data_IF_863976266598
#
_entry.id   IF_863976266598
#
_cell.length_a   1.000
_cell.length_b   1.000
_cell.length_c   1.000
_cell.angle_alpha   90.00
_cell.angle_beta   90.00
_cell.angle_gamma   90.00
#
_symmetry.space_group_name_H-M   'P 1'
#
loop_
_entity.id
_entity.type
_entity.pdbx_description
1 polymer ?
#
# COMPACT_ATOMS: atom_id res chain seq x y z
N UNK A 1 -75.64 17.11 -26.85
CA UNK A 1 -77.14 16.85 -26.03
C UNK A 1 -76.41 15.49 -25.59
N UNK A 2 -76.56 15.31 -23.92
CA UNK A 2 -76.76 15.93 -22.87
C UNK A 2 -75.21 16.19 -22.48
N UNK A 3 -75.08 17.52 -22.12
CA UNK A 3 -75.50 18.45 -20.92
C UNK A 3 -75.61 18.33 -19.69
N UNK A 4 -75.14 18.43 -18.70
CA UNK A 4 -74.84 18.77 -17.27
C UNK A 4 -73.97 18.89 -16.36
N UNK A 5 -73.21 19.73 -15.50
CA UNK A 5 -73.87 21.10 -15.01
C UNK A 5 -73.00 22.02 -14.03
N UNK A 6 -72.87 23.44 -14.42
CA UNK A 6 -71.66 24.15 -13.55
C UNK A 6 -72.25 24.18 -12.03
N UNK A 7 -71.83 23.51 -11.02
CA UNK A 7 -72.10 24.19 -9.84
C UNK A 7 -70.83 25.24 -9.03
N UNK A 8 -71.11 26.32 -9.08
CA UNK A 8 -70.38 27.17 -8.31
C UNK A 8 -70.64 27.35 -6.52
N UNK A 9 -69.83 27.61 -5.99
CA UNK A 9 -70.22 27.74 -4.29
C UNK A 9 -68.60 28.93 -3.84
N UNK A 10 -68.61 29.58 -3.29
CA UNK A 10 -68.87 31.13 -2.99
C UNK A 10 -67.59 31.49 -2.41
N UNK A 11 -66.98 32.62 -2.67
CA UNK A 11 -66.08 33.14 -2.14
C UNK A 11 -65.55 33.19 -0.29
N UNK A 12 -64.81 32.83 0.12
CA UNK A 12 -64.25 33.19 1.81
C UNK A 12 -63.29 34.47 1.54
N UNK A 13 -62.95 35.14 2.35
CA UNK A 13 -61.69 36.30 2.60
C UNK A 13 -61.04 35.37 3.07
N UNK A 14 -59.50 35.86 2.34
CA UNK A 14 -58.19 35.71 2.93
C UNK A 14 -57.57 36.72 4.00
N UNK A 15 -57.98 35.88 5.77
CA UNK A 15 -57.30 36.64 6.50
C UNK A 15 -55.84 35.86 6.62
N UNK A 16 -54.91 37.02 6.64
CA UNK A 16 -53.60 36.76 6.74
C UNK A 16 -53.24 36.28 8.43
N UNK A 17 -52.94 35.46 8.17
CA UNK A 17 -51.78 35.58 10.33
C UNK A 17 -50.40 35.14 9.64
N UNK A 18 -49.63 36.51 10.53
CA UNK A 18 -48.44 36.48 10.15
C UNK A 18 -48.04 34.91 11.58
N UNK A 19 -47.43 33.90 11.07
CA UNK A 19 -46.27 33.14 12.01
C UNK A 19 -45.05 33.76 12.32
N UNK A 20 -44.56 33.84 12.55
CA UNK A 20 -43.50 34.17 13.43
C UNK A 20 -43.00 32.85 13.80
N UNK A 21 -42.50 32.33 12.53
CA UNK A 21 -41.53 31.50 12.61
C UNK A 21 -39.98 31.78 13.46
N UNK A 22 -39.89 31.79 14.40
CA UNK A 22 -38.35 31.57 15.16
C UNK A 22 -37.31 30.98 14.48
N UNK A 23 -36.63 31.29 13.51
CA UNK A 23 -35.25 30.69 12.97
C UNK A 23 -34.59 30.75 14.59
N UNK A 24 -34.37 29.38 14.67
CA UNK A 24 -33.34 29.05 15.82
C UNK A 24 -32.33 29.04 14.95
N UNK A 25 -31.10 29.44 15.14
CA UNK A 25 -29.76 28.97 14.58
C UNK A 25 -29.15 27.62 15.11
N UNK A 26 -29.76 27.04 14.40
CA UNK A 26 -28.81 25.92 14.63
C UNK A 26 -27.00 25.88 13.64
N UNK A 27 -26.03 26.14 14.56
CA UNK A 27 -24.81 25.86 14.92
C UNK A 27 -24.37 24.44 13.98
N UNK A 28 -24.74 24.45 12.30
CA UNK A 28 -23.80 22.74 12.02
C UNK A 28 -22.52 23.14 12.47
N UNK A 29 -21.68 22.88 13.16
CA UNK A 29 -20.32 22.89 13.15
C UNK A 29 -19.98 21.58 12.15
N UNK A 30 -19.22 22.33 11.12
CA UNK A 30 -19.13 21.57 9.71
C UNK A 30 -17.84 20.28 10.09
N UNK A 31 -18.19 19.15 10.11
CA UNK A 31 -17.07 18.06 9.69
C UNK A 31 -16.07 19.04 9.26
N UNK A 32 -15.05 19.28 10.07
CA UNK A 32 -13.75 20.11 9.44
C UNK A 32 -12.91 19.07 8.99
N UNK A 33 -13.17 18.00 7.82
CA UNK A 33 -12.12 16.73 7.15
C UNK A 33 -11.35 17.61 6.68
N UNK A 34 -10.00 17.41 6.96
CA UNK A 34 -8.50 17.94 6.85
C UNK A 34 -8.34 18.26 5.17
N UNK A 35 -8.31 19.14 4.13
CA UNK A 35 -7.86 19.23 2.75
C UNK A 35 -6.53 18.13 2.45
N UNK A 36 -6.10 17.12 1.90
CA UNK A 36 -5.34 16.36 1.95
C UNK A 36 -3.78 17.76 1.87
N UNK A 37 -3.00 17.40 2.30
CA UNK A 37 -2.08 17.82 2.87
C UNK A 37 -1.11 18.06 0.75
N UNK A 38 -1.02 19.07 0.29
CA UNK A 38 0.32 19.22 -0.64
C UNK A 38 1.31 18.12 -0.16
N UNK A 39 1.97 17.51 -1.33
CA UNK A 39 2.97 16.76 -0.48
C UNK A 39 3.88 18.06 -0.89
N UNK A 40 5.37 17.86 0.25
CA UNK A 40 6.17 18.58 1.10
C UNK A 40 7.49 18.09 0.04
N UNK A 41 7.78 19.19 -1.36
CA UNK A 41 8.63 18.70 -2.18
C UNK A 41 10.02 18.82 -1.15
N UNK A 42 9.81 18.80 -0.23
CA UNK A 42 11.60 18.43 0.31
C UNK A 42 12.06 16.95 1.17
N UNK A 43 10.35 16.05 1.57
CA UNK A 43 10.28 15.06 1.80
C UNK A 43 10.85 14.32 0.93
N UNK A 44 11.88 13.09 1.51
CA UNK A 44 12.21 11.95 0.77
C UNK A 44 10.83 11.24 0.30
N UNK A 45 10.84 10.56 -1.17
CA UNK A 45 10.22 9.78 -1.22
C UNK A 45 10.52 8.61 -1.64
N UNK A 46 9.87 7.45 -0.51
CA UNK A 46 9.78 5.70 -1.30
C UNK A 46 8.58 5.56 -1.82
N UNK A 47 8.56 4.91 -3.47
CA UNK A 47 7.60 4.53 -4.74
C UNK A 47 7.71 2.44 -3.83
N UNK A 48 6.69 2.31 -3.98
CA UNK A 48 6.56 0.60 -3.80
C UNK A 48 5.18 0.13 -4.80
N UNK A 49 5.36 -1.25 -5.52
CA UNK A 49 4.21 -2.07 -5.98
C UNK A 49 5.44 -3.12 -5.92
N UNK A 50 4.56 -4.58 -5.67
CA UNK A 50 4.99 -6.08 -6.17
C UNK A 50 4.53 -6.05 -7.25
N UNK A 51 4.76 -7.76 -7.45
CA UNK A 51 4.13 -8.21 -8.67
C UNK A 51 4.35 -7.40 -10.03
N UNK A 52 5.57 -7.54 -10.22
CA UNK A 52 5.97 -6.43 -11.50
C UNK A 52 6.73 -7.31 -12.51
N UNK A 53 6.32 -6.71 -13.87
CA UNK A 53 7.82 -6.92 -15.24
C UNK A 53 7.02 -8.27 -15.16
N UNK A 54 5.75 -8.99 -15.98
CA UNK A 54 5.42 -9.58 -16.98
C UNK A 54 5.59 -9.62 -18.59
N UNK A 55 6.50 -10.10 -19.02
CA UNK A 55 6.80 -10.50 -20.70
C UNK A 55 5.08 -10.91 -20.97
N UNK A 56 4.09 -11.27 -20.21
CA UNK A 56 2.53 -11.75 -20.64
C UNK A 56 1.46 -10.75 -20.58
N UNK A 57 2.06 -9.18 -20.05
CA UNK A 57 1.40 -8.45 -19.62
C UNK A 57 2.25 -7.23 -20.21
N UNK A 58 1.22 -5.64 -19.81
CA UNK A 58 1.91 -4.84 -20.70
C UNK A 58 1.44 -3.85 -19.31
N UNK A 59 1.02 -4.24 -17.86
CA UNK A 59 0.85 -3.11 -16.81
C UNK A 59 2.24 -2.70 -16.25
N UNK A 60 3.25 -3.68 -16.45
CA UNK A 60 5.11 -2.88 -15.75
C UNK A 60 5.58 -1.74 -16.80
N UNK A 61 4.59 -1.62 -17.97
CA UNK A 61 5.48 -0.90 -18.54
C UNK A 61 4.91 0.62 -18.16
N UNK A 62 3.39 0.65 -18.12
CA UNK A 62 2.27 1.74 -17.45
C UNK A 62 2.74 1.82 -16.23
N UNK A 63 3.68 1.22 -15.03
CA UNK A 63 3.97 1.50 -14.07
C UNK A 63 5.38 2.04 -13.88
N UNK A 64 6.25 1.25 -14.96
CA UNK A 64 7.75 1.49 -14.97
C UNK A 64 7.27 3.14 -15.85
N UNK A 65 6.61 3.83 -16.32
CA UNK A 65 6.13 4.98 -16.99
C UNK A 65 5.77 5.73 -15.62
N UNK A 66 5.27 5.77 -14.67
CA UNK A 66 5.15 6.15 -13.35
C UNK A 66 6.31 6.57 -12.61
N UNK A 67 6.86 5.58 -12.65
CA UNK A 67 8.11 5.56 -11.83
C UNK A 67 9.39 6.68 -12.62
N UNK A 68 9.19 7.07 -14.28
CA UNK A 68 9.90 8.12 -15.05
C UNK A 68 10.14 9.85 -14.36
N UNK A 69 8.65 9.72 -13.90
CA UNK A 69 8.34 10.96 -13.95
C UNK A 69 8.37 11.12 -11.70
N UNK A 70 8.22 10.18 -11.06
CA UNK A 70 8.36 9.96 -9.48
C UNK A 70 9.83 10.04 -9.15
N UNK A 71 10.54 10.84 -8.35
CA UNK A 71 12.15 10.47 -7.82
C UNK A 71 11.94 10.11 -6.37
N UNK A 72 12.79 9.45 -6.10
CA UNK A 72 12.85 8.68 -4.71
C UNK A 72 13.53 7.32 -5.06
N UNK A 73 13.56 6.80 -3.77
CA UNK A 73 13.67 5.06 -3.77
C UNK A 73 12.72 4.42 -4.10
N UNK A 74 13.07 3.32 -5.23
CA UNK A 74 11.49 2.53 -5.43
C UNK A 74 12.30 1.05 -4.76
N UNK A 75 10.51 0.84 -4.09
CA UNK A 75 11.12 -0.83 -3.11
C UNK A 75 9.70 -1.46 -3.92
N UNK A 76 10.85 -2.44 -4.45
CA UNK A 76 9.94 -3.86 -5.32
C UNK A 76 9.30 -4.52 -4.16
N UNK A 77 8.24 -5.02 -3.90
CA UNK A 77 7.37 -5.64 -2.61
C UNK A 77 7.53 -7.52 -3.19
N UNK A 78 8.33 -7.51 -3.85
CA UNK A 78 8.49 -9.04 -4.60
C UNK A 78 8.12 -9.48 -5.61
N UNK A 79 8.54 -10.78 -5.88
CA UNK A 79 7.70 -11.32 -7.80
C UNK A 79 8.16 -10.16 -8.44
N UNK A 80 9.74 -10.30 -8.66
CA UNK A 80 10.34 -8.98 -9.62
C UNK A 80 10.19 -9.48 -11.42
N UNK A 81 10.16 -10.44 -11.10
CA UNK A 81 10.37 -11.17 -12.59
C UNK A 81 9.33 -12.03 -13.25
N UNK A 82 8.72 -12.13 -13.64
CA UNK A 82 7.71 -13.28 -14.13
C UNK A 82 7.97 -13.83 -15.52
N UNK A 83 8.39 -15.76 -15.74
CA UNK A 83 6.76 -16.10 -14.71
C UNK A 83 7.55 -17.10 -13.69
N UNK A 84 9.24 -16.61 -13.57
CA UNK A 84 10.03 -17.78 -12.19
C UNK A 84 11.61 -16.95 -11.94
N UNK A 85 11.61 -15.84 -11.74
CA UNK A 85 12.79 -15.10 -11.26
C UNK A 85 14.17 -15.55 -12.05
N UNK A 86 13.98 -15.78 -13.23
CA UNK A 86 14.97 -16.68 -13.96
C UNK A 86 16.06 -15.48 -14.76
N UNK A 87 17.30 -16.13 -14.98
CA UNK A 87 18.00 -14.98 -15.31
C UNK A 87 17.71 -14.38 -16.68
N UNK A 88 16.32 -15.19 -17.62
CA UNK A 88 16.14 -14.87 -18.93
C UNK A 88 14.54 -13.26 -18.57
N UNK A 89 14.31 -13.81 -17.26
CA UNK A 89 12.83 -13.19 -16.73
C UNK A 89 13.28 -11.47 -16.24
N UNK A 90 14.42 -11.59 -15.42
CA UNK A 90 15.13 -10.23 -15.57
C UNK A 90 15.69 -9.66 -16.37
N UNK A 91 16.23 -10.15 -17.98
CA UNK A 91 16.50 -9.44 -19.06
C UNK A 91 15.68 -8.97 -19.86
N UNK A 92 14.53 -10.51 -19.73
CA UNK A 92 13.50 -9.95 -20.69
C UNK A 92 12.23 -9.38 -20.63
N UNK A 93 11.96 -9.20 -19.17
CA UNK A 93 10.53 -8.56 -18.75
C UNK A 93 11.37 -7.31 -17.71
N UNK A 94 12.03 -7.81 -16.60
CA UNK A 94 11.99 -6.67 -15.99
C UNK A 94 13.54 -5.64 -16.47
N UNK A 95 14.49 -5.67 -16.92
CA UNK A 95 15.53 -5.15 -17.62
C UNK A 95 14.92 -3.75 -18.39
N UNK A 96 14.00 -4.21 -19.20
CA UNK A 96 13.10 -3.26 -20.69
C UNK A 96 12.21 -2.12 -19.43
N UNK A 97 11.75 -2.93 -18.59
CA UNK A 97 10.63 -1.81 -17.63
C UNK A 97 11.14 -1.51 -16.89
N UNK A 98 11.22 -1.86 -15.47
CA UNK A 98 11.45 -1.34 -14.50
C UNK A 98 12.55 -1.24 -13.94
N UNK A 99 13.62 -1.94 -15.14
CA UNK A 99 15.37 -2.04 -15.32
C UNK A 99 16.17 -0.91 -14.82
N UNK A 100 15.17 0.06 -15.93
CA UNK A 100 15.74 1.54 -16.01
C UNK A 100 15.79 2.44 -14.71
N UNK A 101 15.08 1.59 -13.75
CA UNK A 101 15.18 2.28 -12.24
C UNK A 101 15.92 1.91 -11.52
N UNK A 102 16.56 0.51 -11.76
CA UNK A 102 17.43 -0.56 -10.98
C UNK A 102 18.44 0.26 -10.00
N UNK A 103 19.21 1.59 -10.51
CA UNK A 103 20.10 2.41 -9.49
C UNK A 103 19.41 2.75 -8.37
N UNK A 104 18.21 2.88 -8.30
CA UNK A 104 17.36 3.68 -7.14
C UNK A 104 16.26 2.34 -6.77
N UNK A 105 16.37 1.31 -6.65
CA UNK A 105 15.80 0.36 -6.35
C UNK A 105 16.23 -0.94 -5.39
N UNK A 106 15.60 -0.86 -4.20
CA UNK A 106 15.63 -1.60 -3.18
C UNK A 106 14.28 -2.87 -3.02
N UNK A 107 15.42 -3.75 -3.67
CA UNK A 107 14.15 -5.27 -3.57
C UNK A 107 14.07 -5.87 -2.65
N UNK A 108 12.70 -6.07 -2.45
CA UNK A 108 12.43 -7.85 -2.00
C UNK A 108 12.33 -8.75 -2.31
N UNK A 109 12.71 -10.26 -2.16
CA UNK A 109 12.53 -11.44 -3.24
C UNK A 109 10.71 -12.06 -2.83
N UNK A 110 10.18 -12.09 -3.78
CA UNK A 110 8.82 -13.07 -4.06
C UNK A 110 8.54 -14.45 -4.19
N UNK A 111 7.82 -15.20 -4.14
CA UNK A 111 7.91 -16.72 -4.57
C UNK A 111 8.71 -16.85 -5.70
N UNK A 112 7.84 -15.85 -6.71
CA UNK A 112 8.32 -16.34 -8.23
C UNK A 112 9.94 -16.07 -8.04
N UNK A 113 10.48 -15.47 -8.02
CA UNK A 113 11.91 -15.19 -7.54
C UNK A 113 12.41 -16.58 -7.09
N UNK A 114 11.96 -17.19 -6.17
CA UNK A 114 12.43 -18.40 -5.54
C UNK A 114 11.95 -19.73 -6.17
N UNK A 115 11.26 -19.46 -7.48
CA UNK A 115 11.39 -20.73 -8.63
C UNK A 115 12.33 -20.98 -9.37
N UNK A 116 13.51 -20.58 -9.27
CA UNK A 116 15.34 -20.67 -9.35
C UNK A 116 15.86 -21.73 -7.99
N UNK A 117 16.58 -22.01 -7.70
CA UNK A 117 17.26 -22.73 -6.76
C UNK A 117 18.26 -21.62 -6.10
N UNK A 118 17.66 -21.07 -4.76
CA UNK A 118 18.14 -20.08 -3.79
C UNK A 118 17.74 -18.58 -4.32
N UNK A 119 16.80 -18.34 -5.29
CA UNK A 119 16.41 -17.24 -5.74
C UNK A 119 17.95 -16.25 -6.98
N UNK A 120 18.41 -17.53 -7.56
CA UNK A 120 19.88 -17.33 -7.76
C UNK A 120 19.85 -16.39 -9.44
N UNK A 121 18.16 -16.12 -9.83
CA UNK A 121 18.33 -15.29 -10.48
C UNK A 121 18.57 -13.62 -10.19
N UNK A 122 17.43 -13.45 -8.64
CA UNK A 122 17.31 -12.19 -7.94
C UNK A 122 18.78 -11.42 -7.80
N UNK A 123 18.99 -12.68 -7.16
CA UNK A 123 20.57 -11.88 -6.17
C UNK A 123 21.53 -12.02 -7.48
N UNK A 124 21.87 -12.09 -8.51
CA UNK A 124 22.56 -11.99 -9.51
C UNK A 124 21.93 -11.29 -10.48
N UNK A 125 20.87 -10.73 -10.22
CA UNK A 125 20.60 -9.66 -11.09
C UNK A 125 20.46 -8.23 -10.48
N UNK A 126 20.56 -8.34 -9.24
CA UNK A 126 20.15 -7.00 -8.56
C UNK A 126 21.64 -6.79 -6.99
N UNK A 127 22.68 -7.68 -7.15
CA UNK A 127 23.70 -7.67 -6.65
C UNK A 127 23.43 -7.12 -5.14
N UNK A 128 24.62 -6.14 -4.85
CA UNK A 128 24.56 -5.81 -3.57
C UNK A 128 23.23 -5.03 -2.89
N UNK A 129 22.30 -4.95 -3.74
CA UNK A 129 20.97 -4.04 -3.66
C UNK A 129 20.52 -5.25 -2.67
N UNK A 130 20.13 -6.18 -2.94
CA UNK A 130 19.48 -7.20 -2.76
C UNK A 130 19.51 -8.00 -0.63
N UNK A 131 20.46 -7.35 -0.86
CA UNK A 131 21.60 -7.50 0.72
C UNK A 131 22.15 -8.48 0.92
N UNK A 132 22.82 -9.24 1.70
CA UNK A 132 23.63 -10.51 1.93
C UNK A 132 23.01 -11.43 0.61
N UNK A 133 23.98 -11.99 -0.09
CA UNK A 133 22.86 -13.05 -0.95
C UNK A 133 22.47 -14.44 -0.28
N UNK A 134 21.63 -15.00 -0.42
CA UNK A 134 20.70 -15.90 0.18
C UNK A 134 20.01 -15.89 1.25
N UNK A 135 20.42 -14.73 2.21
CA UNK A 135 19.13 -13.76 3.23
C UNK A 135 17.93 -13.62 2.95
N UNK A 136 18.52 -12.66 1.66
CA UNK A 136 17.55 -11.63 1.14
C UNK A 136 16.04 -10.26 1.66
N UNK A 137 17.08 -10.04 3.47
CA UNK A 137 16.58 -8.80 4.18
C UNK A 137 18.01 -8.32 4.83
N UNK A 138 17.63 -7.11 4.85
CA UNK A 138 18.52 -5.99 5.02
C UNK A 138 17.66 -4.62 5.41
N UNK A 139 18.56 -3.73 5.79
CA UNK A 139 17.59 -2.25 6.45
C UNK A 139 18.51 -1.36 5.62
N UNK A 140 18.19 -0.12 5.67
CA UNK A 140 18.76 1.02 5.36
C UNK A 140 17.86 2.16 5.84
N UNK A 141 18.60 3.96 5.49
CA UNK A 141 18.28 4.74 6.58
C UNK A 141 17.47 5.79 5.34
N UNK A 142 16.65 6.64 5.40
CA UNK A 142 16.09 7.40 4.39
C UNK A 142 15.86 8.86 5.24
N UNK A 143 16.56 9.91 5.40
CA UNK A 143 16.39 10.77 6.26
C UNK A 143 16.05 10.16 8.01
N UNK A 144 14.86 10.33 8.51
CA UNK A 144 14.14 9.97 9.78
C UNK A 144 13.70 8.62 9.60
N UNK A 145 13.62 8.00 9.11
CA UNK A 145 12.75 6.82 8.74
C UNK A 145 14.65 5.21 8.31
N UNK A 146 13.89 4.75 9.60
CA UNK A 146 14.60 3.56 9.17
C UNK A 146 13.52 2.66 8.25
N UNK A 147 13.98 1.91 7.35
CA UNK A 147 13.45 0.89 6.11
C UNK A 147 14.12 -0.32 6.16
N UNK A 148 13.34 -1.23 6.06
CA UNK A 148 13.45 -2.84 6.39
C UNK A 148 13.15 -3.65 5.42
N UNK A 149 14.01 -3.99 4.45
CA UNK A 149 13.24 -4.56 3.59
C UNK A 149 13.67 -6.58 4.25
N UNK A 150 12.23 -7.26 3.95
CA UNK A 150 12.54 -8.76 4.35
C UNK A 150 12.19 -9.37 4.10
N UNK A 151 12.67 -10.90 3.98
CA UNK A 151 12.28 -12.17 3.06
C UNK A 151 11.08 -13.11 3.54
N UNK A 152 9.43 -12.42 3.22
CA UNK A 152 8.88 -13.77 3.39
C UNK A 152 8.67 -15.16 2.51
N UNK A 153 9.98 -15.83 1.97
CA UNK A 153 10.36 -16.75 1.59
C UNK A 153 11.34 -17.78 2.32
N UNK A 154 12.23 -16.86 3.49
CA UNK A 154 12.99 -17.30 4.12
C UNK A 154 12.27 -17.97 5.50
N UNK A 155 12.69 -18.27 6.64
CA UNK A 155 11.98 -19.19 8.06
C UNK A 155 11.72 -17.33 8.26
N UNK A 156 10.46 -17.58 8.43
CA UNK A 156 9.91 -16.07 10.16
C UNK A 156 9.20 -16.72 10.98
N UNK A 157 10.02 -17.96 11.60
CA UNK A 157 9.09 -18.35 12.58
C UNK A 157 9.93 -16.96 13.98
N UNK A 158 9.34 -17.01 15.29
CA UNK A 158 9.52 -16.47 16.50
C UNK A 158 11.17 -17.50 16.68
N UNK A 159 12.03 -17.02 16.79
CA UNK A 159 13.55 -17.46 17.02
C UNK A 159 14.14 -17.85 15.88
N UNK A 160 13.48 -17.25 14.43
CA UNK A 160 14.43 -17.49 13.59
C UNK A 160 15.24 -16.56 13.24
N UNK A 161 16.33 -16.91 12.37
CA UNK A 161 17.73 -16.21 12.11
C UNK A 161 17.19 -14.62 11.59
N UNK A 162 16.22 -14.43 10.81
CA UNK A 162 15.72 -13.30 10.37
C UNK A 162 14.87 -12.70 11.56
N UNK A 163 13.97 -13.44 12.50
CA UNK A 163 13.41 -12.42 13.45
C UNK A 163 14.09 -12.00 14.73
N UNK A 164 15.20 -12.68 14.66
CA UNK A 164 16.32 -12.88 15.82
C UNK A 164 17.27 -11.17 14.63
N UNK A 165 17.46 -11.53 14.10
CA UNK A 165 18.55 -10.13 13.35
C UNK A 165 17.36 -8.94 12.90
N UNK A 166 15.67 -8.90 12.80
CA UNK A 166 15.01 -8.35 12.67
C UNK A 166 15.19 -7.75 13.89
N UNK A 167 14.92 -7.99 15.21
CA UNK A 167 14.96 -7.32 16.55
C UNK A 167 15.91 -6.60 17.13
N UNK A 168 17.15 -7.39 16.47
CA UNK A 168 18.16 -7.17 16.39
C UNK A 168 18.37 -5.00 16.10
N UNK A 169 17.88 -5.12 14.80
CA UNK A 169 18.27 -3.85 13.71
C UNK A 169 17.48 -3.03 14.76
N UNK A 170 15.98 -3.91 14.97
CA UNK A 170 14.89 -2.85 15.28
C UNK A 170 15.80 -1.82 16.71
N UNK A 171 15.87 -2.80 17.50
CA UNK A 171 16.88 -2.58 18.80
C UNK A 171 18.12 -1.07 18.90
N UNK A 172 18.88 -1.73 17.56
CA UNK A 172 19.48 -0.82 17.13
C UNK A 172 19.46 0.89 16.50
N UNK A 173 18.30 0.75 16.04
CA UNK A 173 17.49 2.10 15.29
C UNK A 173 17.70 3.27 16.28
N UNK A 174 17.99 4.19 16.10
CA UNK A 174 17.54 5.81 16.68
C UNK A 174 16.21 6.64 16.21
N UNK A 175 15.94 5.75 14.80
CA UNK A 175 14.95 6.75 13.83
C UNK A 175 13.45 6.69 14.41
N UNK A 176 12.87 7.66 14.40
CA UNK A 176 11.91 8.03 15.35
C UNK A 176 11.01 6.97 14.00
N UNK A 177 10.98 6.83 12.98
CA UNK A 177 10.01 6.26 12.02
C UNK A 177 10.67 4.96 11.57
N UNK A 178 9.79 4.09 11.45
CA UNK A 178 10.05 2.47 11.02
C UNK A 178 9.14 2.28 9.83
N UNK A 179 9.29 1.78 8.48
CA UNK A 179 9.05 0.94 7.71
C UNK A 179 9.45 -0.30 7.42
N UNK A 180 8.80 -0.86 6.93
CA UNK A 180 9.05 -2.48 6.14
C UNK A 180 8.46 -2.88 5.34
N UNK A 181 8.83 -3.90 4.49
CA UNK A 181 8.26 -4.35 3.56
C UNK A 181 8.70 -5.52 2.98
N UNK A 182 8.21 -6.44 2.02
CA UNK A 182 8.19 -8.08 1.69
C UNK A 182 7.34 -7.96 1.01
N UNK A 183 7.14 -9.52 0.66
CA UNK A 183 6.29 -9.84 -0.73
C UNK A 183 4.58 -10.32 0.21
N UNK A 184 4.50 -11.67 1.13
CA UNK A 184 3.11 -11.94 0.94
C UNK A 184 2.71 -11.11 2.55
N UNK A 185 1.73 -10.78 2.23
CA UNK A 185 0.66 -10.30 3.26
C UNK A 185 0.15 -10.45 4.76
N UNK A 186 0.66 -9.80 5.45
CA UNK A 186 -0.45 -10.82 7.00
C UNK A 186 -1.75 -10.67 6.90
N UNK A 187 -2.12 -9.32 6.43
CA UNK A 187 -3.78 -9.68 6.24
C UNK A 187 -4.13 -8.71 4.75
N UNK A 188 -5.27 -9.38 4.39
CA UNK A 188 -5.82 -9.10 2.84
C UNK A 188 -7.23 -9.37 2.77
N UNK A 189 -8.17 -8.91 2.08
CA UNK A 189 -9.01 -9.06 2.00
C UNK A 189 -9.01 -9.81 0.44
N UNK A 190 -8.31 -10.04 -0.12
CA UNK A 190 -8.32 -10.72 -1.58
C UNK A 190 -8.59 -12.28 -1.43
N UNK A 191 -9.25 -12.74 -2.22
CA UNK A 191 -9.90 -14.22 -2.29
C UNK A 191 -8.64 -15.11 -3.11
N UNK A 192 -8.33 -14.58 -3.83
CA UNK A 192 -7.38 -15.65 -4.35
C UNK A 192 -6.02 -16.32 -3.58
N UNK A 193 -5.40 -15.73 -2.90
CA UNK A 193 -4.62 -15.87 -2.22
C UNK A 193 -4.12 -15.41 -1.02
N UNK A 194 -4.94 -14.51 -0.40
CA UNK A 194 -5.30 -14.04 0.83
C UNK A 194 -4.01 -13.53 1.58
N UNK A 195 -4.02 -13.37 3.20
CA UNK A 195 -3.80 -13.39 3.93
C UNK A 195 -2.24 -14.58 4.02
N UNK A 196 -1.19 -14.10 4.95
CA UNK A 196 -0.16 -15.45 5.35
C UNK A 196 0.24 -15.20 6.68
N UNK A 197 -0.30 -16.41 7.66
CA UNK A 197 -0.50 -16.29 9.22
C UNK A 197 0.71 -16.37 9.60
N UNK A 198 1.93 -17.18 8.47
CA UNK A 198 3.37 -17.25 8.44
C UNK A 198 4.05 -16.40 8.89
N UNK A 199 3.66 -14.69 8.46
CA UNK A 199 4.58 -13.64 8.53
C UNK A 199 3.99 -12.86 10.09
N UNK A 200 3.46 -13.35 10.46
CA UNK A 200 2.77 -13.61 12.38
C UNK A 200 3.96 -13.02 13.42
N UNK A 201 5.10 -13.67 13.46
CA UNK A 201 6.22 -13.53 14.16
C UNK A 201 7.31 -12.25 13.80
N UNK A 202 6.74 -12.37 12.34
CA UNK A 202 7.49 -10.77 11.87
C UNK A 202 7.02 -9.11 12.13
N UNK A 203 5.31 -9.37 12.24
CA UNK A 203 5.10 -8.79 12.21
C UNK A 203 4.51 -7.99 14.01
N UNK A 204 4.83 -8.93 14.68
CA UNK A 204 5.05 -9.03 16.31
C UNK A 204 5.87 -8.30 16.89
N UNK A 205 7.20 -8.64 16.54
CA UNK A 205 8.80 -8.10 16.19
C UNK A 205 8.55 -6.93 15.62
N UNK A 206 7.59 -6.14 14.58
CA UNK A 206 7.65 -4.86 13.67
C UNK A 206 6.71 -4.09 15.45
N UNK A 207 5.85 -4.61 15.68
CA UNK A 207 4.85 -3.86 16.42
C UNK A 207 5.54 -3.56 18.15
N UNK A 208 6.39 -4.46 18.46
CA UNK A 208 6.68 -4.56 20.06
C UNK A 208 8.13 -3.58 19.59
N UNK A 209 8.23 -3.24 18.73
CA UNK A 209 9.24 -1.94 18.27
C UNK A 209 8.86 -0.82 17.69
N UNK A 210 7.22 -0.76 17.69
CA UNK A 210 6.19 0.47 17.38
C UNK A 210 6.67 0.85 16.03
N UNK A 211 7.05 -0.02 14.83
CA UNK A 211 6.84 0.10 13.57
C UNK A 211 5.45 1.06 12.78
N UNK A 212 5.59 1.52 12.00
CA UNK A 212 4.61 2.60 11.31
C UNK A 212 3.33 1.99 10.48
N UNK A 213 4.69 1.63 9.60
CA UNK A 213 4.16 1.08 8.09
C UNK A 213 4.76 -0.36 7.84
N UNK A 214 3.61 -1.28 7.04
CA UNK A 214 3.92 -2.15 6.33
C UNK A 214 3.67 -2.04 4.96
N UNK A 215 4.30 -2.04 3.89
CA UNK A 215 4.04 -2.76 2.67
C UNK A 215 4.02 -4.37 1.97
N UNK A 216 3.20 -4.94 1.16
CA UNK A 216 3.15 -6.26 0.47
C UNK A 216 2.89 -6.15 -0.68
N UNK A 217 3.41 -7.00 -1.35
CA UNK A 217 2.81 -7.30 -2.53
C UNK A 217 1.87 -8.62 -2.82
N UNK A 218 2.01 -9.48 -3.09
CA UNK A 218 1.69 -10.89 -3.71
C UNK A 218 0.24 -10.93 -3.91
N UNK A 219 -0.94 -11.06 -3.42
CA UNK A 219 -2.44 -10.52 -3.88
C UNK A 219 -2.18 -9.32 -4.59
N UNK A 220 -2.81 -9.47 -5.97
CA UNK A 220 -3.03 -8.52 -6.79
C UNK A 220 -3.44 -7.93 -6.69
N UNK A 221 -3.80 -6.95 -6.66
CA UNK A 221 -4.50 -5.59 -5.47
C UNK A 221 -4.44 -4.60 -4.68
N UNK A 222 -4.78 -3.38 -4.66
CA UNK A 222 -4.43 -2.35 -4.00
C UNK A 222 -5.74 -2.33 -2.35
N UNK A 223 -5.09 -2.56 -1.51
CA UNK A 223 -5.51 -2.62 -0.20
C UNK A 223 -4.91 -2.21 0.71
N UNK A 224 -5.28 -0.70 1.34
CA UNK A 224 -4.92 -0.34 3.03
C UNK A 224 -5.80 -0.33 4.13
N UNK A 225 -4.81 -0.94 4.88
CA UNK A 225 -5.86 -1.24 6.20
C UNK A 225 -5.80 -0.37 7.23
N UNK A 226 -6.73 -0.04 8.40
CA UNK A 226 -6.33 1.08 9.52
C UNK A 226 -5.19 0.20 10.61
N UNK A 227 -4.62 1.28 11.13
CA UNK A 227 -4.05 0.92 12.51
C UNK A 227 -4.26 -0.12 13.42
N UNK A 228 -3.19 -1.13 12.92
CA UNK A 228 -3.54 -3.03 13.46
C UNK A 228 -2.24 -3.14 14.55
N UNK A 229 -2.94 -4.00 15.41
CA UNK A 229 -2.31 -5.29 16.25
C UNK A 229 -1.54 -6.28 15.32
N UNK A 230 -0.69 -6.82 15.85
CA UNK A 230 -0.48 -8.59 15.08
C UNK A 230 -1.89 -9.31 15.09
N UNK A 231 -2.79 -9.21 15.99
CA UNK A 231 -3.50 -10.00 15.99
C UNK A 231 -4.72 -9.62 14.88
N UNK A 232 -5.24 -8.47 14.42
CA UNK A 232 -5.94 -7.96 13.16
C UNK A 232 -6.60 -6.98 14.29
N UNK A 233 -6.11 -6.43 15.64
CA UNK A 233 -7.35 -5.90 16.31
C UNK A 233 -7.08 -4.61 15.90
N UNK A 234 -7.95 -3.45 15.72
CA UNK A 234 -7.41 -2.24 15.64
C UNK A 234 -6.75 -1.60 16.80
N UNK A 235 -5.47 -1.24 16.63
CA UNK A 235 -4.85 0.25 17.71
C UNK A 235 -4.47 1.42 16.79
N UNK A 236 -5.86 2.41 16.90
CA UNK A 236 -5.20 3.94 16.29
C UNK A 236 -3.94 4.79 16.98
N UNK A 237 -3.52 3.95 18.27
CA UNK A 237 -2.19 4.72 19.08
C UNK A 237 -0.72 3.92 18.87
N UNK A 238 -0.83 2.58 18.48
CA UNK A 238 0.46 2.06 18.11
C UNK A 238 0.22 0.85 17.20
N UNK A 239 -0.69 0.78 16.46
CA UNK A 239 -0.75 -0.25 15.47
C UNK A 239 -0.18 0.35 14.00
N UNK A 240 0.19 -0.82 13.31
CA UNK A 240 0.86 -0.80 11.75
C UNK A 240 0.11 -0.63 11.14
N UNK A 241 -0.07 0.54 10.31
CA UNK A 241 -0.66 0.70 9.23
C UNK A 241 -0.17 0.01 8.25
N UNK A 242 -1.02 -1.20 7.46
CA UNK A 242 -0.84 -1.91 6.52
C UNK A 242 -1.10 -1.13 4.88
N UNK A 243 -0.45 -1.76 3.74
CA UNK A 243 -1.00 -1.58 2.27
C UNK A 243 -0.35 -2.60 1.88
N UNK A 244 -1.32 -3.67 1.12
CA UNK A 244 -1.19 -4.41 -0.46
C UNK A 244 -1.07 -3.82 -1.35
N UNK A 245 0.15 -3.68 -2.55
CA UNK A 245 0.75 -3.00 -3.15
C UNK A 245 0.57 -3.77 -4.56
N UNK A 246 -0.07 -4.93 -4.53
CA UNK A 246 0.21 -5.95 -6.08
C UNK A 246 -0.02 -5.22 -7.16
N UNK A 247 0.26 -4.15 -7.23
CA UNK A 247 -0.52 -3.45 -8.78
C UNK A 247 0.53 -3.37 -9.59
N UNK A 248 1.78 -3.99 -9.74
CA UNK A 248 2.87 -3.77 -10.34
C UNK A 248 2.40 -4.36 -11.70
N UNK A 249 2.45 -4.96 -12.28
CA UNK A 249 1.87 -5.21 -13.59
C UNK A 249 1.94 -5.92 -14.38
N UNK A 250 1.45 -7.13 -13.52
CA UNK A 250 1.19 -8.92 -14.37
C UNK A 250 -0.49 -8.97 -14.75
N UNK A 251 -0.91 -9.55 -13.74
CA UNK A 251 -2.94 -9.48 -13.65
C UNK A 251 -2.97 -8.77 -12.13
N UNK A 252 -4.87 -8.99 -12.20
CA UNK A 252 -5.04 -7.94 -11.25
C UNK A 252 -6.13 -9.00 -10.75
N UNK A 253 -6.79 -9.35 -9.36
CA UNK A 253 -7.68 -9.83 -8.78
C UNK A 253 -8.66 -9.00 -7.98
N UNK A 254 -9.86 -9.14 -8.68
CA UNK A 254 -11.08 -8.20 -7.96
C UNK A 254 -11.90 -9.32 -7.12
N UNK A 255 -11.42 -10.41 -6.91
CA UNK A 255 -12.18 -11.01 -5.79
C UNK A 255 -12.01 -10.87 -4.01
N UNK A 256 -13.02 -9.72 -3.84
CA UNK A 256 -13.05 -9.40 -2.26
C UNK A 256 -13.73 -9.98 -1.45
N UNK A 257 -13.07 -10.24 -0.26
CA UNK A 257 -13.67 -10.73 1.34
C UNK A 257 -13.24 -9.98 2.33
N UNK A 258 -14.50 -9.14 2.96
CA UNK A 258 -13.73 -8.33 3.22
C UNK A 258 -12.95 -9.01 4.82
N UNK A 259 -11.88 -8.30 5.21
CA UNK A 259 -11.39 -8.79 6.55
C UNK A 259 -11.05 -7.10 7.22
N UNK A 260 -10.65 -7.74 9.10
CA UNK A 260 -11.24 -6.80 9.65
C UNK A 260 -10.33 -5.31 9.41
N UNK A 261 -10.57 -4.48 9.39
CA UNK A 261 -9.68 -2.85 9.43
C UNK A 261 -9.36 -2.32 7.76
N UNK A 262 -9.50 -3.46 7.17
CA UNK A 262 -9.58 -3.30 5.71
C UNK A 262 -10.73 -1.58 5.41
N UNK A 263 -10.07 -1.02 5.07
CA UNK A 263 -10.62 0.82 4.95
C UNK A 263 -10.49 0.71 3.62
N UNK A 264 -9.91 0.23 2.61
CA UNK A 264 -9.94 1.24 0.90
C UNK A 264 -9.17 -0.86 0.26
N UNK A 265 -10.30 -0.70 -0.51
CA UNK A 265 -9.92 -1.93 -1.59
C UNK A 265 -10.15 -1.75 -3.37
N UNK A 266 -9.46 -1.43 -3.97
CA UNK A 266 -9.05 -1.76 -5.51
C UNK A 266 -8.63 -3.28 -6.21
N UNK A 267 -9.18 -3.96 -7.06
CA UNK A 267 -8.29 -4.85 -7.54
C UNK A 267 -8.64 -5.10 -9.22
N UNK A 268 -8.83 -3.62 -9.59
CA UNK A 268 -8.81 -3.46 -11.01
C UNK A 268 -8.33 -2.41 -12.11
N UNK A 269 -7.21 -1.57 -10.70
CA UNK A 269 -6.43 -0.67 -11.29
C UNK A 269 -4.68 -1.43 -11.12
N UNK A 270 -3.94 -1.15 -12.07
CA UNK A 270 -2.29 -0.85 -12.06
C UNK A 270 -2.01 0.25 -11.35
N UNK A 271 -0.88 0.41 -10.60
CA UNK A 271 -0.57 1.69 -10.06
C UNK A 271 0.78 1.38 -8.96
N UNK A 272 1.27 2.46 -8.32
CA UNK A 272 2.50 2.33 -7.20
C UNK A 272 1.98 3.36 -5.89
N UNK A 273 2.43 3.02 -5.05
CA UNK A 273 2.21 3.43 -4.27
C UNK A 273 3.17 4.48 -3.49
N UNK A 274 2.81 5.97 -3.87
CA UNK A 274 3.77 6.82 -3.49
C UNK A 274 3.77 6.93 -1.67
N UNK A 275 4.83 7.36 -1.14
CA UNK A 275 5.04 7.75 0.29
C UNK A 275 6.13 9.11 0.28
N UNK A 276 5.35 10.28 0.84
CA UNK A 276 6.35 11.17 1.71
C UNK A 276 6.45 10.76 2.95
N UNK A 277 8.32 10.49 3.13
CA UNK A 277 8.52 10.47 4.43
C UNK A 277 8.98 11.45 5.05
N UNK A 278 8.21 12.24 5.94
CA UNK A 278 8.75 13.16 6.88
C UNK A 278 8.82 12.79 8.21
N UNK A 279 9.84 13.98 9.33
CA UNK A 279 11.06 13.76 10.29
C UNK A 279 9.69 12.93 11.17
N UNK A 280 8.37 12.74 11.25
CA UNK A 280 7.34 12.27 12.03
C UNK A 280 6.32 11.78 11.94
N UNK A 281 6.04 11.77 10.58
CA UNK A 281 5.02 11.84 9.58
C UNK A 281 5.12 10.84 8.26
N UNK A 282 3.98 10.49 7.84
CA UNK A 282 3.96 10.44 6.79
C UNK A 282 3.00 10.55 5.30
N UNK A 283 2.77 11.10 4.22
CA UNK A 283 1.58 11.42 3.69
C UNK A 283 1.97 9.54 2.23
N UNK A 284 0.78 9.36 2.01
CA UNK A 284 0.78 8.27 1.28
C UNK A 284 -0.36 8.63 -0.17
N UNK A 285 -0.12 8.36 -1.37
CA UNK A 285 -0.48 8.67 -2.56
C UNK A 285 -0.97 7.39 -3.52
N UNK A 286 -2.04 6.53 -3.55
CA UNK A 286 -1.91 5.46 -4.93
C UNK A 286 -2.05 6.41 -5.82
N UNK A 287 -1.19 6.25 -6.83
CA UNK A 287 -0.70 6.78 -8.10
C UNK A 287 -0.94 5.87 -9.01
N UNK A 288 -2.35 6.01 -9.61
CA UNK A 288 -2.84 4.84 -10.97
C UNK A 288 -1.91 5.20 -12.28
N UNK A 289 -1.93 4.16 -13.18
CA UNK A 289 -1.07 4.83 -14.35
C UNK A 289 -2.37 5.39 -14.91
N UNK A 290 -1.73 5.88 -16.92
CA UNK A 290 -2.40 6.42 -17.06
C UNK A 290 -3.83 6.47 -17.84
N UNK A 291 -4.87 6.99 -17.44
CA UNK A 291 -5.98 6.61 -18.16
C UNK A 291 -7.06 6.24 -16.82
N UNK A 292 -6.40 5.54 -15.62
CA UNK A 292 -7.46 4.69 -14.76
C UNK A 292 -7.28 6.01 -13.67
N UNK A 293 -8.35 5.95 -13.34
CA UNK A 293 -9.26 6.55 -12.19
C UNK A 293 -8.98 6.35 -10.66
N UNK A 294 -8.83 5.21 -10.07
CA UNK A 294 -8.56 5.22 -8.92
C UNK A 294 -7.55 5.67 -8.29
N UNK A 295 -7.90 6.30 -7.24
CA UNK A 295 -6.49 6.75 -6.14
C UNK A 295 -7.14 6.43 -4.58
N UNK A 296 -6.10 6.37 -4.03
CA UNK A 296 -6.16 7.03 -2.37
C UNK A 296 -5.50 7.24 -2.32
N UNK A 297 -5.12 8.32 -1.00
CA UNK A 297 -4.68 9.33 -0.06
C UNK A 297 -4.95 9.96 1.31
N UNK A 298 -3.78 9.97 2.04
CA UNK A 298 -4.17 10.20 3.15
C UNK A 298 -2.38 10.76 4.31
N UNK A 299 -2.48 10.30 5.31
CA UNK A 299 -1.58 10.46 6.28
C UNK A 299 -1.69 9.98 7.40
N UNK A 300 -0.08 10.30 8.06
CA UNK A 300 -0.82 9.32 9.32
C UNK A 300 1.05 10.01 10.32
N UNK A 301 0.78 9.34 11.38
CA UNK A 301 2.12 9.74 12.50
C UNK A 301 2.86 8.87 13.09
N UNK A 302 4.02 9.06 12.82
CA UNK A 302 5.30 7.74 13.50
C UNK A 302 4.43 7.27 15.29
N UNK A 303 4.98 6.66 15.99
CA UNK A 303 4.82 6.46 17.10
C UNK A 303 5.85 6.70 18.31
#
# INVERSE_FOLDING_TARGET
MPDEELALVPKHRYTAFLAVIALGCSDTTGSDTPLPTPPDRSAPVLVAAGDIASCSSSGDEATAALLDRLPGTVATLGDNAYPDGAASDFADCYDPTWGRHKARTRPSPGNHDYHTPGASGYYAYFGESAGPSGQGYYSYDVADWHIISLNSNADMAAGSAQEQWLRADLAASTKLCTLAYWHHPRFSSGTLLGGYNSTAPLWQALYDHNADVVLAGHEHNYERFAPQTPAGEADPARGIRAFVVGTGGDDLHSGYSATANSEVFDGTTFGVLRLDLLAGSYNWQFVPVAGQSFTDSGSGSCH
#
